data_IF_742754918311
#
_entry.id   IF_742754918311
#
_cell.length_a   1.000
_cell.length_b   1.000
_cell.length_c   1.000
_cell.angle_alpha   90.00
_cell.angle_beta   90.00
_cell.angle_gamma   90.00
#
_symmetry.space_group_name_H-M   'P 1'
#
loop_
_entity.id
_entity.type
_entity.pdbx_description
1 polymer ?
#
# COMPACT_ATOMS: atom_id res chain seq x y z
N UNK A 1 10.70 -4.24 -14.33
CA UNK A 1 10.22 -2.25 -14.03
C UNK A 1 10.26 -1.99 -12.81
N UNK A 2 10.28 -0.55 -12.82
CA UNK A 2 11.09 -0.65 -11.67
C UNK A 2 9.54 -0.15 -10.66
N UNK A 3 9.14 -0.86 -9.76
CA UNK A 3 7.90 -0.78 -8.91
C UNK A 3 7.57 0.37 -8.22
N UNK A 4 7.92 1.56 -8.41
CA UNK A 4 7.38 3.06 -8.17
C UNK A 4 6.62 3.40 -8.95
N UNK A 5 5.05 3.68 -8.32
CA UNK A 5 3.92 4.57 -8.33
C UNK A 5 3.95 6.20 -7.44
N UNK A 6 3.54 6.87 -7.80
CA UNK A 6 3.63 8.07 -7.44
C UNK A 6 1.88 8.03 -6.76
N UNK A 7 1.69 8.39 -5.55
CA UNK A 7 0.53 7.70 -5.37
C UNK A 7 -0.19 9.26 -4.20
N UNK A 8 -1.55 9.28 -3.86
CA UNK A 8 -2.33 10.21 -3.01
C UNK A 8 -2.65 9.32 -1.47
N UNK A 9 -2.52 10.35 -0.39
CA UNK A 9 -3.38 9.89 0.80
C UNK A 9 -4.17 10.70 0.21
N UNK A 10 -5.58 10.01 0.69
CA UNK A 10 -7.30 10.68 0.83
C UNK A 10 -7.61 10.60 2.31
N UNK A 11 -8.57 11.81 2.50
CA UNK A 11 -9.22 11.93 3.58
C UNK A 11 -10.88 11.84 3.10
N UNK A 12 -11.42 10.18 3.90
CA UNK A 12 -12.72 10.00 4.15
C UNK A 12 -13.56 10.37 5.38
N UNK A 13 -13.92 11.41 6.13
CA UNK A 13 -14.29 11.29 7.43
C UNK A 13 -13.16 10.81 8.60
N UNK A 14 -13.24 9.85 9.54
CA UNK A 14 -12.47 9.18 10.15
C UNK A 14 -11.68 8.48 9.50
N UNK A 15 -11.61 7.98 7.97
CA UNK A 15 -10.80 7.20 7.69
C UNK A 15 -9.61 8.01 6.26
N UNK A 16 -8.23 7.35 6.16
CA UNK A 16 -7.49 7.52 5.24
C UNK A 16 -7.00 6.69 4.11
N UNK A 17 -7.25 6.44 3.06
CA UNK A 17 -6.62 6.44 1.97
C UNK A 17 -5.83 6.00 1.50
N UNK A 18 -4.84 4.99 0.68
CA UNK A 18 -3.82 5.05 -0.47
C UNK A 18 -4.43 4.62 -1.75
N UNK A 19 -4.88 5.17 -2.62
CA UNK A 19 -5.28 4.56 -3.71
C UNK A 19 -3.91 4.14 -4.82
N UNK A 20 -3.65 3.02 -4.59
CA UNK A 20 -3.03 2.01 -5.58
C UNK A 20 -3.36 2.01 -7.17
N UNK A 21 -2.77 2.53 -8.61
CA UNK A 21 -3.10 2.17 -9.64
C UNK A 21 -2.95 0.62 -9.93
N UNK A 22 -4.14 0.31 -10.56
CA UNK A 22 -4.60 -1.33 -10.90
C UNK A 22 -3.68 -2.13 -11.79
N UNK A 23 -3.04 -1.37 -12.55
CA UNK A 23 -1.69 -1.83 -13.36
C UNK A 23 -0.40 -2.59 -12.11
N UNK A 24 0.13 -1.46 -11.08
CA UNK A 24 0.61 -1.77 -9.73
C UNK A 24 -0.05 -3.06 -9.28
N UNK A 25 -1.28 -2.85 -9.24
CA UNK A 25 -1.82 -3.72 -8.26
C UNK A 25 -1.45 -5.14 -8.85
N UNK A 26 -1.52 -5.24 -9.99
CA UNK A 26 -1.81 -6.56 -10.80
C UNK A 26 -0.55 -7.06 -11.46
N UNK A 27 0.53 -6.22 -10.86
CA UNK A 27 1.96 -6.76 -11.34
C UNK A 27 2.30 -8.09 -10.38
N UNK A 28 2.66 -9.11 -11.01
CA UNK A 28 3.26 -10.71 -10.44
C UNK A 28 4.30 -10.08 -9.28
N UNK A 29 4.73 -9.15 -9.32
CA UNK A 29 6.00 -8.28 -8.04
C UNK A 29 5.10 -7.84 -6.99
N UNK A 30 3.86 -7.69 -7.31
CA UNK A 30 2.96 -7.11 -6.17
C UNK A 30 2.97 -7.84 -5.06
N UNK A 31 3.31 -7.40 -3.82
CA UNK A 31 3.42 -8.03 -2.70
C UNK A 31 2.28 -8.88 -2.13
N UNK A 32 0.97 -8.22 -2.07
CA UNK A 32 -0.28 -8.63 -1.45
C UNK A 32 -1.41 -9.08 -1.87
N UNK A 33 -2.14 -9.18 -1.79
CA UNK A 33 -3.86 -10.17 -1.83
C UNK A 33 -4.61 -9.14 -2.00
N UNK A 34 -5.39 -8.42 -2.68
CA UNK A 34 -6.62 -8.01 -2.37
C UNK A 34 -7.37 -8.38 -1.33
N UNK A 35 -7.86 -7.73 -0.03
CA UNK A 35 -8.49 -7.97 1.02
C UNK A 35 -7.36 -8.66 2.09
N UNK A 36 -5.83 -9.06 2.01
CA UNK A 36 -5.68 -9.53 2.89
C UNK A 36 -5.19 -8.30 3.84
N UNK A 37 -5.19 -9.13 5.28
CA UNK A 37 -4.92 -8.59 6.08
C UNK A 37 -2.85 -8.38 6.26
N UNK A 38 -3.01 -6.64 6.76
CA UNK A 38 -1.36 -6.08 6.61
C UNK A 38 -1.10 -5.60 7.63
N UNK A 39 0.00 -5.33 8.37
CA UNK A 39 0.60 -4.61 9.32
C UNK A 39 1.11 -3.33 9.10
N UNK A 40 0.44 -2.39 9.44
CA UNK A 40 1.40 -0.92 9.28
C UNK A 40 2.12 -0.30 10.28
N UNK A 41 3.39 0.11 10.06
CA UNK A 41 4.11 0.32 11.03
C UNK A 41 5.22 2.20 10.65
N UNK A 42 5.17 2.52 11.15
CA UNK A 42 6.17 3.88 11.27
C UNK A 42 7.42 3.58 11.68
N UNK A 43 8.72 3.72 11.06
CA UNK A 43 10.02 3.40 11.17
C UNK A 43 10.63 4.60 10.46
N UNK A 44 11.75 5.28 10.82
CA UNK A 44 12.75 5.63 10.40
C UNK A 44 12.03 7.19 9.19
N UNK A 45 11.05 7.87 9.58
CA UNK A 45 10.19 8.89 9.08
C UNK A 45 9.54 8.29 7.84
N UNK A 46 9.00 6.85 7.70
CA UNK A 46 8.50 5.94 6.49
C UNK A 46 7.87 4.84 6.85
N UNK A 47 6.14 4.85 6.17
CA UNK A 47 5.16 3.94 6.88
C UNK A 47 5.76 2.37 6.03
N UNK A 48 5.39 1.50 6.82
CA UNK A 48 6.56 -0.02 6.09
C UNK A 48 4.56 -0.68 6.45
N UNK A 49 4.82 -1.18 5.02
CA UNK A 49 3.45 -1.83 4.95
C UNK A 49 3.75 -3.35 4.65
N UNK A 50 3.78 -4.53 5.74
CA UNK A 50 3.95 -6.10 5.39
C UNK A 50 2.80 -6.48 6.00
N UNK A 51 3.28 -8.33 4.92
CA UNK A 51 2.11 -9.13 5.55
C UNK A 51 2.32 -9.60 7.36
N UNK A 52 0.91 -9.41 7.87
CA UNK A 52 0.62 -10.40 8.84
C UNK A 52 1.59 -11.32 9.15
N UNK A 53 2.23 -11.75 10.54
CA UNK A 53 2.97 -12.84 10.20
C UNK A 53 2.04 -13.73 11.06
#
# INVERSE_FOLDING_TARGET
MTGKVTVKIYAVKSRHTINLPSDFVRDSAFPFEVGEELVARIENRKVIIEKKQ
#
